data_IF_895909814385
#
_entry.id   IF_895909814385
#
_cell.length_a   1.000
_cell.length_b   1.000
_cell.length_c   1.000
_cell.angle_alpha   90.00
_cell.angle_beta   90.00
_cell.angle_gamma   90.00
#
_symmetry.space_group_name_H-M   'P 1'
#
loop_
_entity.id
_entity.type
_entity.pdbx_description
1 polymer ?
#
# COMPACT_ATOMS: atom_id res chain seq x y z
N UNK A 1 -19.40 30.70 16.50
CA UNK A 1 -18.96 30.27 15.64
C UNK A 1 -18.65 28.70 15.85
N UNK A 2 -18.03 27.97 16.61
CA UNK A 2 -17.79 26.70 17.14
C UNK A 2 -19.40 26.21 17.85
N UNK A 3 -19.70 26.81 18.49
CA UNK A 3 -21.42 26.43 19.23
C UNK A 3 -22.37 26.11 17.80
N UNK A 4 -22.03 27.07 17.36
CA UNK A 4 -23.19 26.88 16.05
C UNK A 4 -23.21 25.43 15.03
N UNK A 5 -21.70 25.72 15.01
CA UNK A 5 -21.33 24.20 13.92
C UNK A 5 -21.71 23.31 14.80
N UNK A 6 -21.17 22.88 16.14
CA UNK A 6 -21.76 21.80 16.49
C UNK A 6 -23.12 21.55 17.10
N UNK A 7 -23.66 22.38 17.20
CA UNK A 7 -24.72 22.01 17.50
C UNK A 7 -25.80 21.82 15.89
N UNK A 8 -25.86 22.28 14.93
CA UNK A 8 -26.03 22.36 13.45
C UNK A 8 -25.97 20.87 13.10
N UNK A 9 -24.24 20.36 13.72
CA UNK A 9 -23.75 18.99 13.13
C UNK A 9 -24.72 17.96 14.15
N UNK A 10 -24.75 18.03 15.36
CA UNK A 10 -25.73 16.88 16.43
C UNK A 10 -27.03 17.07 16.23
N UNK A 11 -27.72 17.93 15.18
CA UNK A 11 -29.47 18.21 14.92
C UNK A 11 -29.19 17.95 13.18
N UNK A 12 -27.81 17.32 12.92
CA UNK A 12 -27.81 16.93 11.56
C UNK A 12 -28.43 17.51 10.77
N UNK A 13 -28.71 19.74 11.40
CA UNK A 13 -29.26 20.58 10.15
C UNK A 13 -28.44 21.22 10.03
N UNK A 14 -27.73 21.16 8.78
CA UNK A 14 -27.41 22.45 8.53
C UNK A 14 -28.40 23.54 6.95
N UNK A 15 -28.18 24.57 7.66
CA UNK A 15 -28.90 25.55 6.85
C UNK A 15 -27.78 26.86 6.41
N UNK A 16 -28.33 27.89 5.58
CA UNK A 16 -27.56 28.89 5.24
C UNK A 16 -27.30 29.51 5.80
N UNK A 17 -28.38 29.94 7.10
CA UNK A 17 -27.71 30.81 8.02
C UNK A 17 -26.90 29.84 9.10
N UNK A 18 -26.81 28.49 9.71
CA UNK A 18 -26.28 28.02 10.38
C UNK A 18 -24.59 28.01 9.84
N UNK A 19 -24.32 27.63 8.41
CA UNK A 19 -23.32 27.84 7.47
C UNK A 19 -22.72 29.27 7.44
N UNK A 20 -23.49 30.29 8.10
CA UNK A 20 -22.96 31.63 7.85
C UNK A 20 -22.27 32.20 9.28
N UNK A 21 -23.35 31.69 10.33
CA UNK A 21 -23.12 31.89 11.37
C UNK A 21 -21.78 31.07 12.08
N UNK A 22 -21.67 30.00 11.54
CA UNK A 22 -20.25 29.08 12.28
C UNK A 22 -19.23 29.72 11.70
N UNK A 23 -19.23 30.59 10.35
CA UNK A 23 -18.02 31.34 9.65
C UNK A 23 -17.42 32.58 10.73
N UNK A 24 -18.85 33.29 11.72
CA UNK A 24 -18.85 34.20 12.11
C UNK A 24 -19.29 35.83 11.13
N UNK A 25 -19.81 36.48 12.10
CA UNK A 25 -20.75 37.68 11.24
C UNK A 25 -20.51 38.93 12.33
N UNK A 26 -20.28 40.35 11.47
CA UNK A 26 -20.06 41.41 11.68
C UNK A 26 -21.18 41.34 12.54
N UNK A 27 -21.25 41.89 14.19
CA UNK A 27 -22.41 42.40 14.62
C UNK A 27 -22.63 43.92 14.77
N UNK A 28 -21.88 44.60 14.13
CA UNK A 28 -21.80 45.97 13.94
C UNK A 28 -22.87 46.36 12.50
N UNK A 29 -22.63 45.66 11.45
CA UNK A 29 -23.11 45.24 10.20
C UNK A 29 -24.97 45.42 10.63
N UNK A 30 -25.43 44.49 12.26
CA UNK A 30 -26.81 44.32 11.94
C UNK A 30 -27.85 45.41 11.65
N UNK A 31 -27.68 46.50 12.17
CA UNK A 31 -28.30 48.09 12.15
C UNK A 31 -28.17 48.28 10.82
N UNK A 32 -27.13 48.48 10.22
CA UNK A 32 -27.42 48.53 8.74
C UNK A 32 -27.92 47.62 7.33
N UNK A 33 -27.88 46.43 7.92
CA UNK A 33 -29.04 45.45 6.89
C UNK A 33 -30.18 45.70 8.07
N UNK A 34 -30.65 45.74 9.15
CA UNK A 34 -32.32 45.81 9.38
C UNK A 34 -32.64 47.37 8.69
N UNK A 35 -31.53 48.48 8.66
CA UNK A 35 -31.90 49.75 7.63
C UNK A 35 -32.70 49.36 6.52
N UNK A 36 -31.79 48.59 5.85
CA UNK A 36 -31.66 48.42 4.44
C UNK A 36 -33.00 47.42 4.39
N UNK A 37 -33.26 46.32 4.82
CA UNK A 37 -34.31 45.47 4.69
C UNK A 37 -35.93 46.53 4.92
N UNK A 38 -35.52 47.58 6.10
CA UNK A 38 -36.74 48.35 5.94
C UNK A 38 -37.02 49.11 5.13
N UNK A 39 -36.34 49.33 4.41
CA UNK A 39 -35.91 50.42 2.75
C UNK A 39 -36.43 49.72 1.91
N UNK A 40 -35.97 48.47 2.14
CA UNK A 40 -37.13 47.47 0.90
C UNK A 40 -37.85 47.12 1.06
N UNK A 41 -38.96 46.92 1.97
CA UNK A 41 -40.15 46.84 2.84
C UNK A 41 -41.43 48.05 2.52
N UNK A 42 -40.67 48.65 2.74
CA UNK A 42 -40.80 49.99 1.91
C UNK A 42 -41.26 50.40 0.28
N UNK A 43 -40.02 50.25 -0.17
CA UNK A 43 -39.99 50.36 -1.82
C UNK A 43 -40.79 49.55 -2.29
N UNK A 44 -41.00 48.60 -1.97
CA UNK A 44 -41.75 47.46 -2.02
C UNK A 44 -43.30 47.17 -2.11
N UNK A 45 -43.61 48.29 -0.98
CA UNK A 45 -45.05 48.23 -0.58
C UNK A 45 -45.32 46.84 0.03
N UNK A 46 -44.37 45.99 0.65
CA UNK A 46 -44.44 44.57 1.25
C UNK A 46 -45.14 44.95 2.80
N UNK A 47 -45.46 45.71 3.16
CA UNK A 47 -46.00 46.59 4.95
C UNK A 47 -45.35 47.67 5.66
N UNK A 48 -45.96 48.21 6.70
CA UNK A 48 -46.06 48.74 7.19
C UNK A 48 -44.42 49.23 8.25
N UNK A 49 -43.62 50.22 8.03
CA UNK A 49 -42.39 50.23 8.85
C UNK A 49 -42.87 51.07 10.30
N UNK A 50 -42.52 50.22 11.45
CA UNK A 50 -42.90 50.76 13.11
C UNK A 50 -41.89 51.58 13.44
N UNK A 51 -42.12 52.53 13.93
CA UNK A 51 -40.57 53.36 14.41
C UNK A 51 -40.60 52.85 15.64
N UNK A 52 -38.99 52.84 15.83
CA UNK A 52 -38.21 52.23 16.75
C UNK A 52 -37.82 51.44 16.69
N UNK A 53 -36.04 51.29 17.22
CA UNK A 53 -35.33 50.09 17.40
C UNK A 53 -35.45 49.64 18.85
N UNK A 54 -34.91 48.14 18.93
CA UNK A 54 -34.67 47.63 20.18
C UNK A 54 -33.24 47.06 20.28
N UNK A 55 -32.17 47.60 20.39
CA UNK A 55 -30.97 46.78 19.97
C UNK A 55 -30.29 46.59 21.56
N UNK A 56 -30.15 45.85 21.76
CA UNK A 56 -29.40 44.78 22.98
C UNK A 56 -28.74 44.21 22.78
N UNK A 57 -26.66 44.82 23.18
CA UNK A 57 -25.70 44.24 22.53
C UNK A 57 -24.68 43.67 24.02
N UNK A 58 -24.95 42.30 24.65
CA UNK A 58 -24.12 42.23 26.11
C UNK A 58 -23.02 42.59 25.67
N UNK A 59 -22.06 42.19 24.48
CA UNK A 59 -20.67 42.01 25.06
C UNK A 59 -20.81 42.72 23.07
N UNK A 60 -19.53 43.66 23.78
CA UNK A 60 -19.30 44.77 22.32
C UNK A 60 -17.76 44.55 22.14
N UNK A 61 -17.26 44.15 20.91
CA UNK A 61 -16.31 44.26 20.78
C UNK A 61 -15.44 44.93 20.39
N UNK A 62 -14.44 45.00 21.10
CA UNK A 62 -13.21 46.09 20.79
C UNK A 62 -12.78 46.14 19.52
N UNK A 63 -11.95 47.59 19.17
CA UNK A 63 -11.90 47.88 17.93
C UNK A 63 -10.37 47.24 17.69
N UNK A 64 -9.63 46.11 17.08
CA UNK A 64 -8.70 45.52 16.76
C UNK A 64 -7.07 46.06 16.15
N UNK A 65 -6.34 46.04 16.34
CA UNK A 65 -5.51 47.16 15.76
C UNK A 65 -3.91 46.46 15.63
N UNK A 66 -3.29 46.20 14.35
CA UNK A 66 -2.22 45.78 14.16
C UNK A 66 -0.88 46.28 13.88
N UNK A 67 0.13 46.32 14.25
CA UNK A 67 1.11 46.92 13.54
C UNK A 67 1.71 47.19 12.27
N UNK A 68 1.84 48.30 11.45
CA UNK A 68 1.90 48.02 9.98
C UNK A 68 3.80 48.27 10.28
N UNK A 69 4.13 46.84 10.02
CA UNK A 69 5.50 45.96 10.04
C UNK A 69 6.05 46.25 8.43
N UNK A 70 6.36 47.15 7.91
CA UNK A 70 6.60 47.35 6.36
C UNK A 70 7.78 46.54 6.46
N UNK A 71 8.90 46.38 6.90
CA UNK A 71 9.85 45.47 6.63
C UNK A 71 9.40 43.93 6.78
N UNK A 72 8.82 43.77 7.53
CA UNK A 72 8.60 42.03 7.49
C UNK A 72 7.05 41.55 6.59
N UNK A 73 6.49 42.59 6.22
CA UNK A 73 5.41 42.58 5.17
C UNK A 73 6.73 42.28 3.39
N UNK A 74 7.16 43.44 3.53
CA UNK A 74 7.66 43.12 2.31
C UNK A 74 9.16 42.01 2.27
N UNK A 75 9.58 41.56 3.74
CA UNK A 75 10.58 40.24 3.91
C UNK A 75 9.93 38.87 3.32
N UNK A 76 8.42 39.19 3.89
CA UNK A 76 7.36 37.58 3.74
C UNK A 76 6.74 37.67 2.05
N UNK A 77 6.81 38.99 1.35
CA UNK A 77 6.74 38.81 0.26
C UNK A 77 7.41 39.35 -0.58
N UNK A 78 8.41 39.31 -0.92
CA UNK A 78 9.85 39.31 -1.24
C UNK A 78 9.34 41.14 -2.45
N UNK A 79 8.91 41.79 -1.45
CA UNK A 79 8.25 42.85 -2.21
C UNK A 79 9.44 44.15 -1.62
N UNK A 80 9.32 45.34 -1.88
CA UNK A 80 10.10 46.46 -1.98
C UNK A 80 8.94 47.39 -1.61
N UNK A 81 7.80 47.51 -0.94
CA UNK A 81 6.89 48.45 -1.36
C UNK A 81 7.15 49.52 -0.08
N UNK A 82 6.91 51.00 -0.21
CA UNK A 82 7.19 51.67 0.98
C UNK A 82 5.52 51.63 1.83
N UNK A 83 5.63 52.29 2.94
CA UNK A 83 4.64 52.44 3.97
C UNK A 83 3.16 52.78 2.81
N UNK A 84 3.49 54.06 2.68
CA UNK A 84 2.54 54.95 1.73
C UNK A 84 1.37 54.06 0.54
N UNK A 85 2.24 53.31 0.40
CA UNK A 85 1.93 52.09 -1.04
C UNK A 85 1.12 50.82 0.01
N UNK A 86 1.35 50.23 0.85
CA UNK A 86 1.12 49.29 1.40
C UNK A 86 -0.49 50.05 2.10
N UNK A 87 -0.31 51.31 2.57
CA UNK A 87 -1.45 52.38 3.05
C UNK A 87 -2.52 52.37 2.10
N UNK A 88 -1.91 53.13 1.19
CA UNK A 88 -3.26 53.01 0.02
C UNK A 88 -3.71 51.97 -0.45
N UNK A 89 -3.52 50.45 -0.41
CA UNK A 89 -4.02 49.26 -0.60
C UNK A 89 -5.05 49.12 0.50
N UNK A 90 -4.47 49.44 1.64
CA UNK A 90 -5.48 49.03 2.85
C UNK A 90 -6.71 50.17 2.76
N UNK A 91 -6.57 51.10 3.05
CA UNK A 91 -7.82 52.16 2.89
C UNK A 91 -8.82 51.61 2.04
N UNK A 92 -8.82 51.45 1.09
CA UNK A 92 -10.35 51.33 0.30
C UNK A 92 -10.43 50.08 0.36
N UNK A 93 -10.19 49.02 1.12
CA UNK A 93 -10.53 47.97 1.53
C UNK A 93 -11.42 47.83 2.66
N UNK A 94 -11.38 49.10 3.44
CA UNK A 94 -12.30 49.76 5.13
C UNK A 94 -11.02 49.41 6.00
N UNK A 95 -10.03 49.57 5.37
CA UNK A 95 -8.85 49.82 7.12
C UNK A 95 -8.60 50.95 7.28
N UNK A 96 -8.50 51.74 8.67
CA UNK A 96 -8.01 52.44 9.42
C UNK A 96 -6.89 52.80 9.61
N UNK A 97 -6.25 53.73 10.06
CA UNK A 97 -4.70 53.97 10.25
C UNK A 97 -4.60 55.07 11.71
N UNK A 98 -4.00 54.76 12.35
CA UNK A 98 -3.93 55.14 13.73
C UNK A 98 -1.82 55.23 14.07
N UNK A 99 -1.80 56.02 13.26
CA UNK A 99 0.11 56.34 13.68
C UNK A 99 0.58 55.03 12.72
N UNK A 100 1.11 54.19 13.76
CA UNK A 100 1.86 53.10 12.56
C UNK A 100 0.50 51.77 13.13
N UNK A 101 -0.04 51.91 13.46
CA UNK A 101 -1.63 50.68 13.54
C UNK A 101 -2.22 50.80 12.53
N UNK A 102 -2.83 49.64 12.08
CA UNK A 102 -3.65 49.39 11.03
C UNK A 102 -4.85 49.53 12.17
N UNK A 103 -6.29 50.35 11.59
CA UNK A 103 -7.53 49.83 12.65
C UNK A 103 -8.11 48.81 11.68
N UNK A 104 -8.67 47.61 11.97
CA UNK A 104 -9.00 46.33 11.20
C UNK A 104 -10.67 46.38 11.32
N UNK A 105 -11.13 46.64 10.46
CA UNK A 105 -12.97 46.61 10.42
C UNK A 105 -13.36 45.64 10.92
N UNK A 106 -14.23 45.73 11.75
CA UNK A 106 -14.92 44.73 12.20
C UNK A 106 -15.74 43.65 11.49
N UNK A 107 -15.74 43.98 10.63
CA UNK A 107 -16.11 42.16 9.20
C UNK A 107 -15.14 41.67 9.08
N UNK A 108 -13.75 42.07 9.00
CA UNK A 108 -12.26 41.17 8.72
C UNK A 108 -12.22 40.76 10.01
N UNK A 109 -12.77 40.16 11.01
CA UNK A 109 -12.71 38.96 12.24
C UNK A 109 -11.54 38.21 12.14
N UNK A 110 -11.14 37.30 10.67
CA UNK A 110 -9.84 36.85 10.28
C UNK A 110 -8.27 37.35 10.48
N UNK A 111 -8.51 38.84 10.97
CA UNK A 111 -7.35 39.66 10.69
C UNK A 111 -6.53 39.54 12.31
N UNK A 112 -5.71 39.02 12.52
CA UNK A 112 -4.81 38.65 13.80
C UNK A 112 -3.56 39.09 13.58
N UNK A 113 -2.80 38.46 12.54
CA UNK A 113 -1.65 38.84 12.62
C UNK A 113 -0.81 39.98 11.49
N UNK A 114 0.19 39.96 11.55
CA UNK A 114 1.48 40.59 10.57
C UNK A 114 1.08 39.94 9.39
N UNK A 115 0.71 38.72 9.26
CA UNK A 115 1.37 37.84 8.12
C UNK A 115 -0.65 38.09 6.98
N UNK A 116 -1.64 38.37 8.41
CA UNK A 116 -2.96 39.09 7.52
C UNK A 116 -2.94 39.82 6.87
N UNK A 117 -2.13 41.01 7.26
CA UNK A 117 -2.17 42.29 6.21
C UNK A 117 -1.03 42.35 5.11
N UNK A 118 -0.34 41.13 5.57
CA UNK A 118 0.71 40.90 4.11
C UNK A 118 -0.26 40.06 2.94
N UNK A 119 -0.99 39.02 3.41
CA UNK A 119 -1.98 38.42 2.19
C UNK A 119 -2.85 40.04 1.67
N UNK A 120 -3.52 40.71 2.51
CA UNK A 120 -4.37 41.27 1.85
C UNK A 120 -3.29 42.77 0.84
N UNK A 121 -2.05 42.89 1.31
CA UNK A 121 -1.22 44.07 0.34
C UNK A 121 -0.89 43.13 -0.98
N UNK A 122 -0.86 41.43 -0.46
CA UNK A 122 -0.27 40.42 -1.52
C UNK A 122 -1.38 40.54 -2.61
N UNK A 123 -2.43 39.89 -2.13
CA UNK A 123 -3.76 40.20 -3.00
C UNK A 123 -3.76 41.41 -4.07
N UNK A 124 -3.80 42.42 -3.48
CA UNK A 124 -3.91 43.59 -4.48
C UNK A 124 -2.68 44.37 -5.28
N UNK A 125 -1.57 43.79 -4.33
CA UNK A 125 -0.08 43.89 -5.45
C UNK A 125 -0.47 42.82 -6.62
N UNK A 126 -0.68 42.02 -6.72
CA UNK A 126 -0.98 40.62 -7.22
C UNK A 126 0.71 39.64 -7.27
N UNK A 127 -0.21 38.54 -7.20
CA UNK A 127 0.94 37.29 -6.72
C UNK A 127 1.97 37.14 -7.65
N UNK A 128 0.98 37.15 -9.11
CA UNK A 128 1.90 37.14 -10.61
C UNK A 128 3.42 38.18 -10.60
N UNK A 129 3.39 39.16 -9.52
CA UNK A 129 4.44 40.58 -9.45
C UNK A 129 5.14 39.87 -8.45
N UNK A 130 4.77 38.94 -7.63
CA UNK A 130 5.85 38.36 -6.56
C UNK A 130 6.74 37.70 -6.92
N UNK A 131 8.62 38.29 -6.57
CA UNK A 131 9.16 37.35 -7.06
C UNK A 131 9.64 35.51 -6.92
N UNK A 132 9.54 34.81 -7.81
CA UNK A 132 9.61 33.69 -7.50
C UNK A 132 11.35 33.50 -6.70
N UNK A 133 11.52 32.45 -5.79
CA UNK A 133 12.59 32.66 -4.94
C UNK A 133 12.82 30.85 -5.37
N UNK A 134 14.40 30.81 -5.40
CA UNK A 134 14.64 29.36 -5.35
C UNK A 134 15.07 28.84 -3.76
N UNK A 135 14.99 27.80 -3.57
CA UNK A 135 15.23 27.26 -2.26
C UNK A 135 16.54 27.50 -2.39
N UNK A 136 17.58 27.69 -1.65
CA UNK A 136 19.11 27.34 -1.54
C UNK A 136 19.40 27.01 -0.48
N UNK A 137 19.88 25.70 -1.01
CA UNK A 137 20.66 25.09 0.14
C UNK A 137 21.40 23.25 -0.61
N UNK A 138 21.26 22.52 -0.26
CA UNK A 138 22.04 21.37 -0.44
C UNK A 138 20.64 20.52 -0.13
N UNK A 139 20.07 20.19 -1.38
CA UNK A 139 18.95 19.14 -1.17
C UNK A 139 19.69 18.10 -1.08
N UNK A 140 19.32 17.59 -0.01
CA UNK A 140 19.94 16.09 0.23
C UNK A 140 18.46 14.66 0.24
N UNK A 141 17.39 15.41 -0.60
CA UNK A 141 16.67 14.23 -0.53
C UNK A 141 16.68 12.63 -0.96
N UNK A 142 17.21 12.02 -0.54
CA UNK A 142 17.37 10.57 -0.97
C UNK A 142 16.17 9.53 0.07
N UNK A 143 15.88 8.48 -1.34
CA UNK A 143 15.13 7.25 -0.71
C UNK A 143 15.57 6.79 0.12
N UNK A 144 15.02 6.06 1.30
CA UNK A 144 15.25 5.56 2.48
C UNK A 144 15.48 3.94 2.24
N UNK A 145 16.37 3.51 3.09
CA UNK A 145 17.01 1.66 2.12
C UNK A 145 15.24 0.96 1.83
N UNK A 146 14.50 1.19 2.61
CA UNK A 146 13.02 0.83 2.60
C UNK A 146 12.23 0.95 1.22
N UNK A 147 12.27 2.37 0.70
CA UNK A 147 12.07 2.99 -0.28
C UNK A 147 12.81 2.56 -1.75
N UNK A 148 13.51 2.68 -1.54
CA UNK A 148 15.29 1.92 -2.33
C UNK A 148 14.27 0.35 -2.38
N UNK A 149 14.25 -0.52 -1.52
CA UNK A 149 13.82 -1.93 -1.75
C UNK A 149 12.02 -2.30 -2.35
N UNK A 150 11.49 -1.16 -1.32
CA UNK A 150 10.08 -1.27 -1.95
C UNK A 150 10.17 -1.36 -3.49
N UNK A 151 10.92 -0.27 -4.39
CA UNK A 151 11.04 0.22 -5.97
C UNK A 151 11.56 -0.60 -6.06
N UNK A 152 12.78 -1.16 -5.52
CA UNK A 152 13.26 -2.47 -6.83
C UNK A 152 12.23 -3.74 -6.42
N UNK A 153 11.83 -4.00 -5.77
CA UNK A 153 10.46 -4.83 -6.10
C UNK A 153 9.28 -4.57 -6.80
N UNK A 154 8.51 -3.21 -6.68
CA UNK A 154 7.81 -3.00 -7.55
C UNK A 154 8.02 -3.22 -9.48
N UNK A 155 9.63 -2.26 -9.49
CA UNK A 155 9.74 -2.85 -10.77
C UNK A 155 10.24 -4.09 -11.27
N UNK A 156 10.22 -4.84 -10.31
CA UNK A 156 10.59 -6.30 -11.01
C UNK A 156 9.45 -7.38 -10.74
N UNK A 157 8.48 -6.53 -10.64
CA UNK A 157 7.15 -7.13 -10.69
C UNK A 157 7.12 -6.42 -11.95
N UNK A 158 6.73 -5.59 -12.64
CA UNK A 158 6.30 -4.84 -13.37
C UNK A 158 7.42 -5.52 -14.88
N UNK A 159 8.42 -5.81 -14.47
CA UNK A 159 9.72 -6.22 -15.62
C UNK A 159 9.07 -7.51 -16.09
N UNK A 160 8.43 -8.56 -15.00
CA UNK A 160 7.90 -9.47 -15.29
C UNK A 160 6.29 -9.81 -15.55
N UNK A 161 5.69 -9.36 -16.16
CA UNK A 161 4.50 -8.77 -16.96
C UNK A 161 3.57 -8.42 -16.47
N UNK A 162 3.36 -8.13 -14.99
CA UNK A 162 2.19 -7.70 -13.59
C UNK A 162 2.02 -6.23 -13.65
N UNK A 163 0.71 -5.95 -14.27
CA UNK A 163 0.21 -4.37 -13.23
C UNK A 163 0.26 -4.52 -12.08
N UNK A 164 0.40 -3.55 -12.26
CA UNK A 164 0.08 -2.79 -10.97
C UNK A 164 -1.42 -2.23 -10.53
N UNK A 165 -1.73 -2.50 -9.38
CA UNK A 165 -3.28 -2.26 -9.21
C UNK A 165 -3.33 -1.59 -7.67
N UNK A 166 -4.57 -1.00 -7.52
CA UNK A 166 -5.10 -0.06 -6.32
C UNK A 166 -6.43 -0.30 -5.88
N UNK A 167 -5.99 -0.97 -4.58
CA UNK A 167 -8.22 -1.08 -4.12
C UNK A 167 -8.00 -0.60 -2.96
N UNK A 168 -8.97 -0.53 -2.54
CA UNK A 168 -9.60 0.02 -0.89
C UNK A 168 -9.46 -0.30 -0.11
N UNK A 169 -8.62 -0.20 1.37
CA UNK A 169 -8.39 -1.08 2.09
C UNK A 169 -9.63 -1.45 3.04
N UNK A 170 -10.68 -1.56 2.96
CA UNK A 170 -12.10 -1.66 3.17
C UNK A 170 -12.66 -2.66 2.38
N UNK A 171 -13.39 -3.73 2.62
CA UNK A 171 -15.02 -4.32 2.32
C UNK A 171 -16.26 -4.47 3.04
N UNK A 172 -17.42 -5.63 2.31
CA UNK A 172 -18.00 -6.35 3.20
C UNK A 172 -17.36 -7.17 3.79
N UNK A 173 -18.05 -7.50 5.48
CA UNK A 173 -17.98 -9.19 5.94
C UNK A 173 -17.93 -9.85 4.73
N UNK A 174 -19.23 -10.14 3.68
CA UNK A 174 -19.51 -11.45 2.76
C UNK A 174 -18.40 -11.24 1.70
N UNK A 175 -17.28 -10.79 1.83
CA UNK A 175 -15.71 -11.11 1.48
C UNK A 175 -15.17 -11.87 1.91
N UNK A 176 -15.53 -12.27 3.25
CA UNK A 176 -14.58 -13.49 3.99
C UNK A 176 -15.37 -14.99 3.15
N UNK A 177 -16.93 -14.69 3.06
CA UNK A 177 -17.48 -15.73 2.98
C UNK A 177 -17.20 -16.33 1.34
N UNK A 178 -16.89 -14.78 0.71
CA UNK A 178 -16.88 -15.20 -0.97
C UNK A 178 -15.52 -15.89 -1.40
N UNK A 179 -14.11 -15.45 -0.11
CA UNK A 179 -13.10 -15.93 -0.76
C UNK A 179 -13.08 -17.08 0.31
N UNK A 180 -14.52 -18.01 0.69
CA UNK A 180 -14.35 -19.14 1.72
C UNK A 180 -13.73 -19.59 2.82
N UNK A 181 -13.72 -18.38 3.31
CA UNK A 181 -13.23 -18.95 5.18
C UNK A 181 -14.30 -18.88 6.07
N UNK A 182 -13.09 -19.95 7.42
CA UNK A 182 -14.27 -20.72 7.88
C UNK A 182 -14.71 -19.73 8.89
N UNK A 183 -16.43 -19.87 9.67
CA UNK A 183 -16.91 -18.99 10.35
C UNK A 183 -15.53 -18.45 11.56
N UNK A 184 -14.74 -19.80 12.09
CA UNK A 184 -13.71 -19.16 13.15
C UNK A 184 -12.36 -18.87 12.64
N UNK A 185 -12.54 -18.55 11.63
CA UNK A 185 -11.18 -17.37 11.23
C UNK A 185 -10.34 -17.03 11.94
N UNK A 186 -9.74 -16.40 12.18
CA UNK A 186 -9.01 -15.21 12.50
C UNK A 186 -8.98 -14.12 12.01
N UNK A 187 -9.04 -14.26 10.77
CA UNK A 187 -9.19 -12.90 9.75
C UNK A 187 -10.38 -12.17 9.44
N UNK A 188 -11.50 -13.32 10.52
CA UNK A 188 -12.82 -12.67 10.19
C UNK A 188 -12.91 -11.85 11.45
N UNK A 189 -11.83 -11.39 12.32
CA UNK A 189 -11.74 -10.21 13.30
C UNK A 189 -10.89 -9.46 12.70
N UNK A 190 -12.28 -8.39 12.25
CA UNK A 190 -11.86 -6.76 11.62
C UNK A 190 -12.30 -6.08 11.67
N UNK A 191 -11.41 -4.77 12.43
CA UNK A 191 -12.38 -3.52 12.38
C UNK A 191 -13.39 -2.87 11.87
N UNK A 192 -13.88 -2.69 12.33
CA UNK A 192 -15.49 -2.16 11.88
C UNK A 192 -15.39 -0.78 11.77
N UNK A 193 -15.91 0.06 10.76
CA UNK A 193 -15.79 1.36 10.18
C UNK A 193 -16.69 1.71 10.94
N UNK A 194 -16.66 3.16 11.82
CA UNK A 194 -17.56 3.59 12.41
C UNK A 194 -18.71 4.50 11.72
N UNK A 195 -18.80 4.79 10.59
CA UNK A 195 -19.23 5.89 9.71
C UNK A 195 -19.00 5.76 7.87
N UNK A 196 -19.32 3.98 7.86
CA UNK A 196 -18.66 3.42 6.32
C UNK A 196 -19.77 4.21 5.55
N UNK A 197 -19.20 4.11 4.36
CA UNK A 197 -19.97 4.79 2.98
C UNK A 197 -21.27 4.47 2.64
N UNK A 198 -21.20 2.64 3.08
CA UNK A 198 -22.21 1.99 2.50
C UNK A 198 -21.61 0.27 3.47
N UNK A 199 -22.93 -0.74 3.40
CA UNK A 199 -22.30 -1.93 3.65
C UNK A 199 -21.11 -2.57 3.06
N UNK A 200 -20.75 -1.84 2.02
CA UNK A 200 -19.75 -2.68 1.32
C UNK A 200 -18.34 -2.27 1.34
N UNK A 201 -18.44 -1.24 2.56
CA UNK A 201 -17.10 -0.84 2.65
C UNK A 201 -17.08 -0.50 4.27
N UNK A 202 -17.64 -1.55 4.79
CA UNK A 202 -17.86 -1.32 6.22
C UNK A 202 -17.03 -2.14 7.42
N UNK A 203 -15.51 -2.72 6.68
CA UNK A 203 -14.81 -3.61 7.38
C UNK A 203 -13.23 -3.15 6.97
N UNK A 204 -12.39 -2.76 7.60
CA UNK A 204 -10.79 -2.88 7.24
C UNK A 204 -10.93 -4.21 7.01
N UNK A 205 -9.85 -4.10 6.03
CA UNK A 205 -9.18 -5.82 5.34
C UNK A 205 -8.48 -6.10 6.57
N UNK A 206 -8.21 -7.44 6.35
CA UNK A 206 -7.26 -8.43 7.24
C UNK A 206 -6.95 -9.63 6.37
N UNK A 207 -7.00 -9.28 5.09
CA UNK A 207 -6.21 -10.25 3.56
C UNK A 207 -6.60 -9.04 2.59
N UNK A 208 -5.74 -9.21 1.53
CA UNK A 208 -5.91 -8.73 0.23
C UNK A 208 -6.56 -9.30 -0.77
N UNK A 209 -6.67 -11.28 -0.46
CA UNK A 209 -7.47 -11.87 -1.59
C UNK A 209 -8.92 -11.20 -1.85
N UNK A 210 -9.48 -10.86 -0.84
CA UNK A 210 -10.88 -10.36 -1.64
C UNK A 210 -10.76 -9.51 -3.27
N UNK A 211 -10.07 -8.32 -2.05
CA UNK A 211 -10.04 -7.02 -3.05
C UNK A 211 -9.34 -7.42 -4.76
N UNK A 212 -8.38 -8.47 -4.61
CA UNK A 212 -7.87 -8.64 -5.78
C UNK A 212 -8.44 -9.69 -6.99
N UNK A 213 -9.26 -10.65 -5.84
CA UNK A 213 -10.36 -11.65 -6.78
C UNK A 213 -11.56 -10.76 -7.21
N UNK A 214 -11.82 -9.49 -7.04
CA UNK A 214 -12.99 -8.47 -7.14
C UNK A 214 -12.25 -7.95 -8.72
N UNK A 215 -11.12 -7.33 -8.97
CA UNK A 215 -10.26 -6.61 -9.89
C UNK A 215 -10.01 -8.17 -10.73
N UNK A 216 -10.25 -8.95 -10.64
CA UNK A 216 -9.74 -10.52 -11.34
C UNK A 216 -11.07 -10.48 -12.02
N UNK A 217 -11.68 -10.70 -11.28
CA UNK A 217 -13.15 -10.75 -11.81
C UNK A 217 -13.95 -9.88 -12.95
N UNK A 218 -13.47 -8.78 -12.36
CA UNK A 218 -14.03 -7.32 -13.49
C UNK A 218 -12.91 -7.01 -14.80
N UNK A 219 -11.81 -7.66 -14.90
CA UNK A 219 -11.07 -8.23 -15.80
C UNK A 219 -11.50 -9.36 -16.45
N UNK A 220 -11.90 -10.53 -15.89
CA UNK A 220 -12.85 -11.83 -16.80
C UNK A 220 -13.70 -11.27 -17.23
N UNK A 221 -14.57 -10.77 -16.46
CA UNK A 221 -16.22 -9.94 -17.46
C UNK A 221 -16.01 -8.95 -18.73
N UNK A 222 -14.75 -8.20 -18.31
CA UNK A 222 -14.16 -7.54 -19.50
C UNK A 222 -13.95 -8.33 -20.81
N UNK A 223 -13.84 -9.50 -20.56
CA UNK A 223 -12.65 -10.79 -21.62
C UNK A 223 -11.94 -10.10 -21.67
N UNK A 224 -10.75 -10.10 -20.89
CA UNK A 224 -9.54 -10.06 -20.95
C UNK A 224 -9.21 -11.20 -20.55
N UNK A 225 -8.15 -12.08 -21.73
CA UNK A 225 -7.53 -13.42 -22.10
C UNK A 225 -6.77 -13.77 -21.13
N UNK A 226 -6.17 -12.86 -20.69
CA UNK A 226 -5.03 -13.08 -19.16
C UNK A 226 -4.91 -12.10 -18.35
N UNK A 227 -4.38 -11.82 -17.34
CA UNK A 227 -4.56 -10.89 -16.47
C UNK A 227 -3.32 -11.56 -15.21
N UNK A 228 -2.68 -10.69 -14.64
CA UNK A 228 -1.32 -10.64 -14.63
C UNK A 228 -1.33 -9.30 -13.45
N UNK A 229 -1.96 -9.02 -12.18
CA UNK A 229 -1.65 -7.99 -11.05
C UNK A 229 -0.92 -8.17 -10.08
N UNK A 230 -0.53 -6.93 -9.46
CA UNK A 230 0.09 -6.95 -8.10
C UNK A 230 -0.53 -5.81 -7.21
N UNK A 231 -0.56 -5.97 -5.99
CA UNK A 231 -0.49 -4.82 -5.10
C UNK A 231 0.01 -4.29 -4.05
N UNK A 232 0.88 -3.56 -4.17
CA UNK A 232 1.45 -3.44 -2.26
C UNK A 232 0.27 -2.50 -1.60
N UNK A 233 -0.26 -3.26 -0.31
CA UNK A 233 -1.03 -2.93 0.57
C UNK A 233 -0.69 -3.12 1.75
N UNK A 234 -2.14 -2.61 2.25
CA UNK A 234 -1.51 -2.72 4.26
C UNK A 234 -2.73 -3.61 4.22
N UNK A 235 -2.82 -4.47 5.43
CA UNK A 235 -3.69 -5.44 6.17
C UNK A 235 -4.03 -4.73 7.74
N UNK A 236 -5.20 -4.86 8.22
CA UNK A 236 -5.27 -4.48 9.45
C UNK A 236 -5.55 -5.28 10.56
N UNK A 237 -4.62 -5.45 11.48
CA UNK A 237 -5.10 -6.58 12.34
C UNK A 237 -5.95 -6.01 13.97
N UNK A 238 -6.97 -6.18 14.46
CA UNK A 238 -7.51 -5.26 15.55
C UNK A 238 -6.47 -6.17 16.49
N UNK A 239 -6.04 -5.38 17.37
CA UNK A 239 -5.33 -5.39 19.34
C UNK A 239 -6.68 -6.28 19.88
N UNK A 240 -6.06 -6.99 20.98
CA UNK A 240 -6.59 -7.29 22.03
C UNK A 240 -6.94 -6.31 23.00
N UNK A 241 -5.98 -5.00 23.18
CA UNK A 241 -6.81 -4.06 23.57
C UNK A 241 -7.48 -2.86 22.56
N UNK A 242 -8.98 -2.53 22.99
CA UNK A 242 -9.75 -1.87 22.11
C UNK A 242 -9.22 -0.29 21.67
N UNK A 243 -8.36 0.08 23.01
CA UNK A 243 -8.00 1.60 23.10
C UNK A 243 -6.69 1.91 22.05
N UNK A 244 -6.03 0.27 21.56
CA UNK A 244 -4.75 0.97 20.78
C UNK A 244 -4.83 0.55 19.34
N UNK A 245 -4.39 1.38 18.37
CA UNK A 245 -4.54 1.42 17.20
C UNK A 245 -4.02 -0.26 16.74
N UNK A 246 -4.88 -0.68 15.69
CA UNK A 246 -4.95 -1.88 14.89
C UNK A 246 -2.93 -1.97 14.09
N UNK A 247 -2.73 -3.16 14.57
CA UNK A 247 -1.55 -3.38 13.73
C UNK A 247 -1.51 -3.68 12.40
N UNK A 248 -1.02 -2.60 11.37
CA UNK A 248 -0.84 -2.56 10.26
C UNK A 248 0.02 -3.41 9.36
N UNK A 249 -0.15 -4.06 8.63
CA UNK A 249 1.16 -5.40 7.97
C UNK A 249 1.38 -4.57 6.55
N UNK A 250 1.70 -4.25 6.27
CA UNK A 250 2.56 -4.36 4.92
C UNK A 250 2.12 -5.29 4.05
N UNK A 251 1.94 -5.60 2.65
CA UNK A 251 1.18 -6.84 1.98
C UNK A 251 1.33 -7.00 1.08
N UNK A 252 2.29 -7.81 0.33
CA UNK A 252 2.00 -8.14 -1.31
C UNK A 252 1.32 -8.50 -1.78
N UNK A 253 0.11 -8.73 -2.76
CA UNK A 253 -0.51 -9.69 -3.16
C UNK A 253 -0.14 -9.45 -4.35
N UNK A 254 -0.49 -11.02 -5.01
CA UNK A 254 0.04 -11.45 -6.53
C UNK A 254 -1.37 -11.85 -7.20
N UNK A 255 -2.03 -11.52 -8.12
CA UNK A 255 -2.73 -12.66 -8.68
C UNK A 255 -3.10 -12.44 -10.36
N UNK A 256 -3.23 -13.96 -10.55
CA UNK A 256 -2.97 -14.18 -12.46
C UNK A 256 -4.06 -15.24 -12.92
N UNK A 257 -4.15 -14.55 -14.03
CA UNK A 257 -4.68 -15.84 -14.52
C UNK A 257 -4.68 -15.93 -16.39
N UNK A 258 -4.87 -16.91 -16.92
CA UNK A 258 -4.25 -17.05 -18.75
C UNK A 258 -2.73 -18.03 -18.89
N UNK A 259 -2.76 -17.89 -20.39
CA UNK A 259 -1.61 -18.59 -20.77
C UNK A 259 -0.14 -18.23 -19.69
N UNK A 260 0.17 -19.31 -19.20
CA UNK A 260 1.42 -19.45 -18.65
C UNK A 260 1.28 -18.74 -17.48
N UNK A 261 0.33 -18.62 -16.90
CA UNK A 261 -0.28 -18.48 -15.50
C UNK A 261 -0.74 -19.74 -14.71
N UNK A 262 0.16 -20.59 -13.92
CA UNK A 262 -0.18 -21.78 -13.54
C UNK A 262 0.57 -21.34 -12.13
N UNK A 263 0.64 -22.60 -11.17
CA UNK A 263 1.55 -22.41 -9.78
C UNK A 263 2.52 -22.14 -9.98
N UNK A 264 2.85 -22.97 -11.00
CA UNK A 264 4.52 -23.09 -11.20
C UNK A 264 5.05 -21.32 -11.79
N UNK A 265 4.41 -21.11 -12.47
CA UNK A 265 4.58 -19.97 -13.56
C UNK A 265 4.32 -18.69 -12.58
N UNK A 266 3.39 -18.47 -11.10
CA UNK A 266 3.37 -17.42 -10.18
C UNK A 266 4.97 -17.69 -8.96
N UNK A 267 4.88 -19.16 -8.88
CA UNK A 267 5.96 -19.12 -7.75
C UNK A 267 7.02 -19.10 -8.61
N UNK A 268 7.36 -19.29 -9.90
CA UNK A 268 8.40 -18.99 -10.60
C UNK A 268 9.04 -16.84 -10.17
N UNK A 269 7.97 -16.21 -10.62
CA UNK A 269 7.99 -14.74 -10.07
C UNK A 269 8.08 -14.56 -8.61
N UNK A 270 7.83 -15.17 -8.15
CA UNK A 270 7.68 -15.58 -6.06
C UNK A 270 9.69 -15.26 -6.12
N UNK A 271 9.84 -16.90 -6.52
CA UNK A 271 11.75 -16.97 -6.50
C UNK A 271 12.21 -15.87 -6.94
N UNK A 272 11.64 -15.08 -8.38
CA UNK A 272 12.41 -14.30 -8.52
C UNK A 272 12.49 -12.35 -7.92
N UNK A 273 11.42 -12.47 -7.27
CA UNK A 273 10.95 -12.15 -5.75
C UNK A 273 12.36 -11.90 -5.11
N UNK A 274 12.26 -13.02 -4.50
CA UNK A 274 13.11 -13.42 -3.37
C UNK A 274 14.87 -13.09 -3.65
N UNK A 275 14.95 -13.89 -5.25
CA UNK A 275 16.30 -13.73 -5.79
C UNK A 275 16.68 -12.14 -6.14
N UNK A 276 15.85 -11.36 -6.28
CA UNK A 276 15.97 -9.49 -6.39
C UNK A 276 16.33 -8.75 -4.98
N UNK A 277 15.48 -9.15 -4.12
CA UNK A 277 15.37 -9.69 -2.18
C UNK A 277 17.23 -9.56 -2.17
N UNK A 278 17.93 -10.72 -3.17
CA UNK A 278 18.96 -11.24 -2.38
C UNK A 278 18.45 -12.43 -0.99
N UNK A 279 17.44 -12.66 -1.03
CA UNK A 279 16.82 -13.48 0.01
C UNK A 279 17.25 -15.10 -0.18
N UNK A 280 17.81 -15.42 0.67
CA UNK A 280 18.89 -17.18 0.59
C UNK A 280 17.83 -17.71 1.39
N UNK A 281 17.19 -19.28 0.87
CA UNK A 281 16.94 -20.57 1.51
C UNK A 281 15.79 -20.27 2.20
N UNK A 282 14.72 -19.50 1.08
CA UNK A 282 13.08 -19.50 0.90
C UNK A 282 12.56 -21.22 1.14
N UNK A 283 11.62 -21.48 2.06
CA UNK A 283 11.03 -22.69 2.18
C UNK A 283 9.93 -23.16 1.40
N UNK A 284 9.11 -23.45 0.26
CA UNK A 284 7.88 -23.72 0.43
C UNK A 284 7.43 -25.33 0.76
N UNK A 285 6.46 -25.00 1.75
CA UNK A 285 5.91 -25.92 2.58
C UNK A 285 4.83 -26.36 2.09
N UNK A 286 3.47 -27.40 1.63
CA UNK A 286 2.58 -27.58 1.34
C UNK A 286 1.84 -27.29 2.74
N UNK A 287 0.80 -26.54 2.08
CA UNK A 287 -0.49 -26.18 2.75
C UNK A 287 -1.77 -26.98 2.67
N UNK A 288 -2.38 -27.37 3.56
CA UNK A 288 -4.11 -28.38 3.04
C UNK A 288 -5.03 -27.97 3.86
N UNK A 289 -4.20 -27.18 4.68
CA UNK A 289 -5.70 -25.98 5.86
C UNK A 289 -6.46 -24.97 5.06
N UNK A 290 -5.35 -23.95 4.17
CA UNK A 290 -6.13 -22.72 3.57
C UNK A 290 -7.38 -23.39 3.21
N UNK A 291 -8.36 -22.72 3.55
CA UNK A 291 -9.52 -23.24 2.66
C UNK A 291 -10.10 -22.15 1.35
N UNK A 292 -9.38 -21.37 0.88
CA UNK A 292 -9.53 -20.11 0.04
C UNK A 292 -8.40 -20.24 -1.31
N UNK A 293 -7.74 -21.87 -0.97
CA UNK A 293 -7.13 -22.11 -2.03
C UNK A 293 -7.05 -23.77 -2.36
N UNK A 294 -6.46 -24.36 -3.30
CA UNK A 294 -6.95 -25.82 -3.78
C UNK A 294 -5.94 -26.26 -3.00
N UNK A 295 -6.47 -27.18 -2.09
CA UNK A 295 -5.63 -28.05 -1.24
C UNK A 295 -4.00 -28.39 -1.62
N UNK A 296 -4.43 -29.27 -3.34
CA UNK A 296 -3.29 -29.97 -3.70
C UNK A 296 -1.83 -28.77 -4.67
N UNK A 297 -2.57 -27.54 -4.69
CA UNK A 297 -1.56 -26.39 -5.17
C UNK A 297 -1.81 -25.41 -4.52
N UNK A 298 -1.23 -25.39 -2.76
CA UNK A 298 -1.28 -24.49 -1.83
C UNK A 298 0.41 -24.50 -1.10
N UNK A 299 1.08 -23.62 -0.47
CA UNK A 299 2.38 -23.67 0.33
C UNK A 299 2.52 -22.14 0.90
N UNK A 300 3.18 -22.89 2.07
CA UNK A 300 3.37 -21.39 2.43
C UNK A 300 4.74 -21.25 2.34
N UNK A 301 5.14 -20.10 2.18
CA UNK A 301 6.57 -19.77 2.04
C UNK A 301 7.00 -19.51 3.31
N UNK A 302 7.95 -19.95 4.15
CA UNK A 302 8.58 -19.88 5.15
C UNK A 302 10.03 -18.80 5.10
N UNK A 303 11.05 -18.15 5.61
CA UNK A 303 12.60 -17.59 5.55
C UNK A 303 12.49 -17.90 6.98
N UNK A 304 13.91 -18.95 7.15
CA UNK A 304 13.82 -19.62 8.77
C UNK A 304 13.00 -19.55 8.79
N UNK A 305 12.03 -19.30 10.39
CA UNK A 305 11.38 -19.38 10.80
C UNK A 305 10.06 -18.71 10.83
N UNK A 306 10.14 -17.33 10.15
CA UNK A 306 9.49 -16.23 9.87
C UNK A 306 8.44 -16.90 8.42
N UNK A 307 6.94 -16.60 8.86
CA UNK A 307 6.18 -16.89 7.78
C UNK A 307 6.29 -15.91 6.58
N UNK A 308 6.90 -15.97 5.69
CA UNK A 308 6.39 -14.82 4.67
C UNK A 308 5.79 -14.09 4.23
N UNK A 309 4.41 -15.66 3.70
CA UNK A 309 3.43 -16.04 3.06
C UNK A 309 2.52 -16.79 2.40
N UNK A 310 1.56 -17.11 1.78
CA UNK A 310 0.98 -18.20 1.29
C UNK A 310 0.84 -17.76 -0.43
N UNK A 311 1.17 -19.33 -0.88
CA UNK A 311 1.17 -19.24 -2.68
C UNK A 311 0.03 -20.23 -2.89
N UNK A 312 -0.88 -20.41 -3.99
CA UNK A 312 -1.67 -21.24 -4.11
C UNK A 312 -2.41 -21.06 -5.60
N UNK A 313 -2.88 -21.86 -6.00
CA UNK A 313 -4.30 -21.88 -7.06
C UNK A 313 -5.46 -21.34 -5.98
N UNK A 314 -6.10 -20.78 -6.30
CA UNK A 314 -7.28 -20.11 -5.39
C UNK A 314 -8.31 -21.32 -5.90
N UNK A 315 -8.88 -21.32 -4.44
CA UNK A 315 -9.97 -22.53 -4.50
C UNK A 315 -11.20 -22.68 -5.62
N UNK A 316 -11.41 -23.93 -6.12
CA UNK A 316 -13.11 -23.43 -7.30
C UNK A 316 -14.41 -22.82 -6.58
N UNK A 317 -14.23 -22.84 -5.35
CA UNK A 317 -15.15 -22.92 -4.83
C UNK A 317 -15.75 -21.22 -4.86
N UNK A 318 -14.27 -20.51 -4.02
CA UNK A 318 -13.74 -18.88 -4.52
C UNK A 318 -14.12 -18.55 -6.08
N UNK A 319 -13.78 -19.47 -6.80
CA UNK A 319 -13.79 -19.03 -8.30
C UNK A 319 -15.73 -18.58 -8.40
N UNK A 320 -16.13 -19.61 -7.91
CA UNK A 320 -17.73 -19.56 -8.34
C UNK A 320 -18.04 -18.71 -7.63
N UNK A 321 -17.88 -18.45 -6.46
CA UNK A 321 -18.59 -16.76 -6.12
C UNK A 321 -17.87 -15.75 -6.88
N UNK A 322 -16.80 -15.39 -7.43
CA UNK A 322 -16.78 -14.58 -8.49
C UNK A 322 -17.08 -14.76 -9.79
N UNK A 323 -17.50 -15.90 -9.98
CA UNK A 323 -18.34 -16.40 -11.20
C UNK A 323 -16.77 -16.04 -12.40
N UNK A 324 -15.79 -16.32 -12.18
CA UNK A 324 -14.08 -17.01 -12.78
C UNK A 324 -14.45 -18.10 -13.03
N UNK A 325 -14.34 -18.50 -14.50
CA UNK A 325 -14.13 -19.85 -15.20
C UNK A 325 -12.42 -20.20 -14.77
N UNK A 326 -11.60 -19.95 -15.64
CA UNK A 326 -10.56 -20.28 -15.95
C UNK A 326 -9.77 -20.18 -14.10
N UNK A 327 -8.53 -21.02 -13.99
CA UNK A 327 -7.81 -20.92 -12.55
C UNK A 327 -7.14 -19.41 -12.71
N UNK A 328 -7.23 -19.44 -11.40
CA UNK A 328 -6.40 -18.10 -10.85
C UNK A 328 -5.52 -18.75 -10.12
N UNK A 329 -4.00 -17.97 -9.98
CA UNK A 329 -3.55 -18.16 -8.62
C UNK A 329 -3.17 -16.96 -8.21
N UNK A 330 -2.68 -17.31 -7.13
CA UNK A 330 -2.18 -15.74 -6.23
C UNK A 330 -1.11 -16.00 -5.16
N UNK A 331 -0.62 -15.00 -4.55
CA UNK A 331 0.09 -14.97 -3.38
C UNK A 331 -0.39 -13.96 -2.58
N UNK A 332 -0.09 -14.23 -0.79
CA UNK A 332 0.15 -13.08 -0.42
C UNK A 332 1.43 -13.25 0.42
N UNK A 333 2.01 -12.02 0.65
CA UNK A 333 3.43 -12.26 0.91
C UNK A 333 3.38 -10.39 1.95
N UNK A 334 4.15 -10.36 2.91
CA UNK A 334 4.70 -10.00 3.84
C UNK A 334 6.07 -8.83 3.40
N UNK A 335 5.88 -8.07 3.44
CA UNK A 335 6.64 -7.00 3.16
C UNK A 335 7.51 -6.89 4.25
N UNK A 336 7.44 -7.18 5.17
CA UNK A 336 8.25 -6.30 6.41
C UNK A 336 8.89 -7.51 6.73
N UNK A 337 8.21 -8.53 6.39
CA UNK A 337 9.03 -10.09 6.70
C UNK A 337 10.29 -10.61 5.72
N UNK A 338 9.74 -9.22 4.39
CA UNK A 338 11.17 -9.90 3.38
C UNK A 338 12.09 -8.64 3.29
N UNK A 339 11.41 -7.51 3.83
CA UNK A 339 12.62 -6.69 4.09
C UNK A 339 13.49 -7.19 5.49
N UNK A 340 13.07 -7.48 6.32
CA UNK A 340 13.71 -8.21 7.54
C UNK A 340 14.74 -9.24 6.65
N UNK A 341 14.40 -10.11 5.96
CA UNK A 341 15.21 -11.21 5.62
C UNK A 341 16.12 -10.61 4.08
N UNK A 342 16.08 -9.92 3.57
CA UNK A 342 16.70 -9.46 2.61
C UNK A 342 18.40 -9.20 2.94
N UNK A 343 18.72 -9.85 1.78
CA UNK A 343 20.60 -9.75 1.94
C UNK A 343 21.02 -8.24 1.03
N UNK A 344 22.32 -8.43 1.20
CA UNK A 344 23.36 -7.31 1.10
C UNK A 344 23.44 -7.39 -0.64
N UNK A 345 24.04 -6.04 -1.10
CA UNK A 345 24.27 -6.29 -2.30
C UNK A 345 24.89 -7.46 -2.91
N UNK A 346 24.52 -8.75 -3.77
CA UNK A 346 25.59 -9.49 -4.73
C UNK A 346 26.54 -9.49 -4.46
N UNK A 347 27.31 -10.02 -3.88
CA UNK A 347 29.04 -10.64 -3.65
C UNK A 347 29.62 -10.58 -5.32
N UNK A 348 30.79 -10.74 -6.15
CA UNK A 348 30.72 -10.79 -6.94
C UNK A 348 31.63 -12.25 -6.94
N UNK A 349 31.41 -13.23 -7.52
CA UNK A 349 31.95 -15.01 -8.15
C UNK A 349 32.50 -13.78 -8.65
N UNK A 350 33.88 -14.85 -8.67
CA UNK A 350 34.67 -15.00 -9.73
C UNK A 350 34.64 -16.05 -10.94
N UNK A 351 34.48 -16.28 -11.93
CA UNK A 351 34.16 -16.93 -13.09
C UNK A 351 35.47 -18.23 -12.98
N UNK A 352 34.29 -19.55 -13.47
CA UNK A 352 35.36 -20.92 -12.60
C UNK A 352 36.22 -20.66 -13.52
N UNK A 353 37.34 -20.93 -13.16
CA UNK A 353 38.68 -21.57 -14.06
C UNK A 353 38.92 -22.45 -14.63
N UNK A 354 38.06 -24.19 -13.55
CA UNK A 354 37.99 -24.96 -14.16
C UNK A 354 36.92 -25.73 -15.14
N UNK A 355 36.52 -26.91 -15.92
CA UNK A 355 35.59 -27.36 -16.46
C UNK A 355 34.64 -28.40 -15.17
N UNK A 356 33.63 -28.36 -15.18
CA UNK A 356 32.52 -28.76 -15.00
C UNK A 356 32.27 -30.38 -15.12
N UNK A 357 31.66 -30.97 -14.28
CA UNK A 357 31.07 -32.80 -14.59
C UNK A 357 29.86 -32.62 -14.14
N UNK A 358 29.15 -32.62 -15.31
CA UNK A 358 27.63 -33.11 -14.91
C UNK A 358 27.46 -34.37 -14.94
N UNK A 359 26.33 -34.80 -14.18
CA UNK A 359 25.62 -36.15 -13.89
C UNK A 359 24.29 -36.01 -13.99
N UNK A 360 23.59 -36.39 -14.18
CA UNK A 360 21.63 -36.54 -14.45
C UNK A 360 21.62 -37.84 -13.68
N UNK A 361 20.98 -37.65 -13.05
CA UNK A 361 20.25 -38.43 -11.85
C UNK A 361 18.60 -39.06 -11.88
N UNK A 362 18.16 -39.58 -12.39
CA UNK A 362 16.47 -40.34 -12.56
C UNK A 362 16.43 -41.02 -11.34
N UNK A 363 15.65 -40.63 -10.20
CA UNK A 363 14.92 -40.98 -9.51
C UNK A 363 13.64 -41.38 -9.10
N UNK A 364 13.36 -42.33 -8.63
CA UNK A 364 12.27 -42.46 -7.95
C UNK A 364 12.01 -42.37 -6.77
N UNK A 365 10.81 -41.68 -6.21
CA UNK A 365 10.32 -41.48 -5.11
C UNK A 365 8.84 -41.80 -4.62
N UNK A 366 8.10 -42.17 -3.41
CA UNK A 366 7.06 -42.01 -2.77
C UNK A 366 6.42 -40.60 -3.50
N UNK A 367 4.87 -40.38 -4.02
CA UNK A 367 4.17 -38.98 -4.69
C UNK A 367 4.38 -38.18 -2.73
N UNK A 368 4.61 -38.81 -2.04
CA UNK A 368 4.21 -37.70 -0.52
C UNK A 368 5.53 -36.93 -0.48
N UNK A 369 6.82 -37.66 -0.89
CA UNK A 369 7.80 -37.13 -0.56
C UNK A 369 8.61 -35.89 -1.69
N UNK A 370 8.47 -34.81 -0.98
CA UNK A 370 8.74 -33.33 -1.44
C UNK A 370 10.02 -33.56 -2.40
N UNK A 371 9.92 -32.55 -3.56
CA UNK A 371 11.16 -32.50 -4.45
C UNK A 371 12.33 -31.55 -3.67
N UNK A 372 11.66 -31.12 -2.74
CA UNK A 372 12.36 -30.37 -1.74
C UNK A 372 13.31 -30.79 -1.17
N UNK A 373 12.74 -31.77 -0.25
CA UNK A 373 13.75 -32.55 0.34
C UNK A 373 14.70 -33.49 -0.08
N UNK A 374 14.29 -34.25 -1.73
CA UNK A 374 15.61 -34.37 -2.27
C UNK A 374 16.51 -33.74 -2.57
N UNK A 375 15.79 -32.24 -3.02
CA UNK A 375 16.96 -31.37 -3.02
C UNK A 375 18.42 -31.22 -2.03
N UNK A 376 17.50 -30.63 -0.90
CA UNK A 376 18.02 -30.55 0.10
C UNK A 376 19.16 -31.77 0.45
N UNK A 377 18.59 -33.08 0.24
CA UNK A 377 19.33 -34.40 0.66
C UNK A 377 20.54 -34.09 0.06
N UNK A 378 20.71 -33.88 -1.24
CA UNK A 378 21.44 -33.89 -2.68
C UNK A 378 22.40 -33.18 -1.83
N UNK A 379 21.87 -31.44 -1.90
CA UNK A 379 22.96 -30.78 -1.71
C UNK A 379 23.95 -30.86 -0.89
N UNK A 380 23.31 -31.73 0.49
CA UNK A 380 23.81 -31.99 1.29
C UNK A 380 24.88 -33.00 1.44
N UNK A 381 24.63 -34.50 0.83
CA UNK A 381 25.20 -34.99 0.51
C UNK A 381 26.72 -34.78 -0.39
N UNK A 382 26.64 -34.18 -1.78
CA UNK A 382 27.40 -33.76 -2.31
C UNK A 382 28.04 -32.44 -2.00
N UNK A 383 27.28 -31.97 -0.77
CA UNK A 383 28.31 -31.11 -0.78
C UNK A 383 28.94 -29.88 -0.90
N UNK A 384 30.70 -29.49 -0.65
CA UNK A 384 31.26 -27.80 -1.99
C UNK A 384 31.49 -28.60 -3.24
N UNK A 385 31.00 -29.77 -3.50
CA UNK A 385 31.77 -30.06 -4.87
C UNK A 385 30.23 -29.74 -5.77
N UNK A 386 29.07 -29.58 -5.21
CA UNK A 386 27.82 -29.23 -6.00
C UNK A 386 27.92 -27.81 -6.35
N UNK A 387 27.90 -27.51 -7.49
CA UNK A 387 27.81 -25.61 -7.87
C UNK A 387 26.34 -25.61 -8.29
N UNK A 388 25.87 -26.54 -8.80
CA UNK A 388 24.36 -26.24 -9.05
C UNK A 388 24.02 -27.67 -9.36
N UNK A 389 22.49 -27.50 -8.93
CA UNK A 389 21.58 -28.57 -8.87
C UNK A 389 19.77 -28.12 -9.77
N UNK A 390 19.79 -28.76 -10.50
CA UNK A 390 18.25 -28.42 -11.64
C UNK A 390 17.64 -29.61 -11.67
N UNK A 391 15.99 -29.58 -11.29
CA UNK A 391 15.21 -30.80 -11.71
C UNK A 391 14.54 -30.46 -12.67
N UNK A 392 15.19 -31.19 -13.95
CA UNK A 392 14.77 -30.81 -15.05
C UNK A 392 13.41 -31.73 -15.80
N UNK A 393 13.26 -32.59 -15.06
CA UNK A 393 11.83 -33.48 -15.28
C UNK A 393 11.79 -34.06 -14.42
N UNK A 394 9.75 -34.41 -14.23
CA UNK A 394 8.86 -35.21 -13.26
C UNK A 394 7.92 -36.00 -13.83
N UNK A 395 7.90 -37.03 -13.62
CA UNK A 395 7.27 -38.24 -14.51
C UNK A 395 6.16 -38.70 -13.34
N UNK A 396 4.72 -39.04 -13.64
CA UNK A 396 4.20 -39.25 -13.15
C UNK A 396 2.97 -40.11 -14.42
N UNK A 397 3.27 -41.45 -14.24
CA UNK A 397 2.70 -41.64 -15.84
C UNK A 397 2.41 -43.43 -16.00
N UNK A 398 2.32 -44.13 -16.67
CA UNK A 398 1.46 -45.35 -16.82
C UNK A 398 3.10 -46.22 -16.71
N UNK A 399 3.75 -46.22 -16.87
CA UNK A 399 5.68 -46.93 -17.15
C UNK A 399 5.59 -46.51 -15.10
N UNK A 400 5.10 -46.58 -14.33
CA UNK A 400 5.39 -45.85 -12.58
C UNK A 400 4.18 -46.73 -11.95
N UNK A 401 5.12 -46.75 -10.56
CA UNK A 401 4.26 -48.30 -9.69
C UNK A 401 3.50 -47.41 -9.41
N UNK A 402 1.93 -47.28 -8.43
CA UNK A 402 1.05 -46.50 -8.57
C UNK A 402 1.70 -45.83 -7.18
N UNK A 403 1.42 -44.86 -6.81
CA UNK A 403 1.82 -43.82 -5.59
C UNK A 403 3.27 -43.06 -5.62
N UNK A 404 4.14 -43.80 -6.76
CA UNK A 404 5.25 -43.41 -6.85
C UNK A 404 5.50 -42.08 -8.36
N UNK A 405 6.80 -41.01 -8.10
CA UNK A 405 6.78 -40.40 -9.28
C UNK A 405 8.74 -40.76 -9.70
N UNK A 406 9.05 -40.01 -10.28
CA UNK A 406 10.84 -40.51 -11.31
C UNK A 406 10.69 -38.64 -11.56
N UNK A 407 11.92 -38.17 -10.42
CA UNK A 407 12.16 -36.84 -10.70
C UNK A 407 13.85 -37.01 -11.74
N UNK A 408 14.17 -36.18 -12.21
CA UNK A 408 14.96 -36.22 -12.83
C UNK A 408 15.96 -34.96 -12.64
N UNK A 409 17.39 -34.99 -11.99
CA UNK A 409 17.65 -33.93 -11.49
C UNK A 409 18.99 -34.08 -12.41
N UNK A 410 19.54 -32.53 -13.05
CA UNK A 410 20.93 -32.36 -13.39
C UNK A 410 21.94 -32.20 -12.05
N UNK A 411 22.99 -32.63 -11.97
CA UNK A 411 23.98 -31.81 -10.91
C UNK A 411 24.86 -31.77 -11.66
N UNK A 412 26.13 -30.50 -11.31
CA UNK A 412 26.67 -29.38 -11.77
C UNK A 412 27.81 -29.23 -10.57
N UNK A 413 29.04 -30.51 -11.24
CA UNK A 413 29.82 -30.95 -10.02
C UNK A 413 31.02 -29.88 -10.07
N UNK A 414 31.90 -29.18 -9.52
CA UNK A 414 33.10 -28.58 -9.97
C UNK A 414 34.15 -28.48 -8.85
N UNK A 415 35.36 -28.27 -8.63
CA UNK A 415 36.30 -27.92 -7.33
C UNK A 415 36.88 -26.75 -8.14
N UNK A 416 37.04 -26.04 -6.60
CA UNK A 416 37.39 -24.41 -6.85
C UNK A 416 38.78 -24.22 -7.45
N UNK A 417 39.32 -25.13 -7.55
CA UNK A 417 41.49 -25.25 -7.58
C UNK A 417 41.58 -26.10 -8.53
N UNK A 418 41.00 -26.85 -8.95
CA UNK A 418 41.34 -28.07 -9.78
C UNK A 418 40.20 -28.17 -10.54
N UNK A 419 40.59 -29.23 -11.94
CA UNK A 419 39.55 -30.22 -12.84
C UNK A 419 39.43 -31.28 -11.29
N UNK A 420 38.03 -31.88 -10.94
CA UNK A 420 37.15 -32.57 -10.89
C UNK A 420 37.88 -33.73 -11.75
N UNK A 421 38.30 -35.14 -10.74
CA UNK A 421 38.35 -36.34 -12.06
C UNK A 421 37.07 -37.22 -12.01
N UNK A 422 36.82 -38.06 -12.56
CA UNK A 422 35.72 -38.79 -12.73
C UNK A 422 35.06 -39.54 -11.44
N UNK A 423 36.54 -40.37 -11.08
CA UNK A 423 36.44 -40.71 -9.84
C UNK A 423 35.64 -39.97 -8.77
N UNK A 424 36.20 -38.98 -8.30
CA UNK A 424 35.72 -37.80 -7.74
C UNK A 424 33.91 -37.94 -7.55
N UNK A 425 33.66 -37.43 -9.06
CA UNK A 425 32.74 -37.30 -9.09
C UNK A 425 31.27 -38.44 -9.00
N UNK A 426 31.41 -39.48 -9.36
CA UNK A 426 31.39 -41.14 -8.66
C UNK A 426 31.23 -41.12 -7.19
N UNK A 427 32.22 -40.46 -6.68
CA UNK A 427 32.11 -40.61 -5.44
C UNK A 427 31.33 -39.93 -4.50
N UNK A 428 30.77 -38.39 -5.43
CA UNK A 428 30.08 -37.72 -4.71
C UNK A 428 28.32 -38.19 -5.34
N UNK A 429 28.38 -38.70 -6.24
CA UNK A 429 26.85 -39.56 -6.51
C UNK A 429 26.71 -40.43 -5.70
N UNK A 430 27.88 -41.70 -5.68
CA UNK A 430 27.32 -42.40 -4.08
C UNK A 430 26.84 -42.24 -3.14
N UNK A 431 27.31 -41.05 -2.65
CA UNK A 431 27.17 -40.51 -1.32
C UNK A 431 25.83 -40.12 -1.57
N UNK A 432 25.31 -39.11 -2.48
CA UNK A 432 24.01 -38.83 -2.73
C UNK A 432 23.41 -39.64 -2.69
N UNK A 433 23.52 -40.91 -4.06
CA UNK A 433 22.26 -42.00 -3.82
C UNK A 433 22.41 -43.02 -2.13
N UNK A 434 23.18 -43.42 -1.54
CA UNK A 434 23.47 -43.66 0.04
C UNK A 434 22.07 -42.88 0.54
N UNK A 435 22.36 -41.23 1.19
CA UNK A 435 21.68 -40.72 1.40
C UNK A 435 19.94 -40.63 1.25
N UNK A 436 20.20 -40.89 -0.05
CA UNK A 436 18.34 -40.47 -0.51
C UNK A 436 18.07 -41.94 -0.19
N UNK A 437 18.59 -43.06 -0.13
CA UNK A 437 18.06 -44.75 0.11
C UNK A 437 17.39 -44.32 1.62
N UNK A 438 18.29 -43.59 2.48
CA UNK A 438 17.11 -43.50 3.51
C UNK A 438 15.89 -42.89 3.88
N UNK A 439 15.26 -42.49 3.20
CA UNK A 439 14.32 -41.83 2.74
C UNK A 439 13.16 -42.51 1.72
N UNK A 440 13.71 -43.76 1.35
CA UNK A 440 13.49 -44.54 -0.15
C UNK A 440 13.45 -44.19 -1.02
N UNK A 441 14.05 -43.33 -1.80
CA UNK A 441 14.51 -42.68 -3.03
C UNK A 441 15.81 -43.58 -3.79
N UNK A 442 15.02 -44.11 -4.87
CA UNK A 442 16.50 -45.07 -5.40
C UNK A 442 16.24 -44.33 -6.55
N UNK A 443 17.82 -44.88 -7.22
CA UNK A 443 17.85 -44.32 -8.98
C UNK A 443 16.82 -45.38 -9.80
N UNK A 444 16.77 -44.80 -10.83
CA UNK A 444 15.27 -45.65 -11.59
C UNK A 444 16.15 -46.27 -12.26
N UNK A 445 16.12 -47.48 -12.63
CA UNK A 445 16.64 -48.69 -13.43
C UNK A 445 16.10 -48.70 -14.92
#
# INVERSE_FOLDING_TARGET
GPSVRTTAKKLGMRTEASGRYEKGLDPNGCRRCLDRALELVQLLDAGDVVNGVVDVWVHKREERRIPLRVDAVNRLLGTQLDKAQMVNILLPLGFGMDGDDIIIPSSRWDMERDCDVAEEVARFVGYNKMPSTAIRGVASARPTERQTFHETLMNALVGYGMYEIETFSFYSRKAFDAVNLPENDPLRNALVISNPLGEDTSIMRTTALPSMMDVIARNYNARAAECALFEDTTTYTPNADPDQLPTETETLMLGAYGAGWDYLGLKGVVEKLLETACVADARFARNTAGTSYHPGRCADIWLGEDKLGTIGEVHPAVLANYGVKPRVVAAELRMDVLFAHRGGTPAFKQLPKHPAITRDLALVADDAVPAADIASRIRKAAGKALESLTLFDVYTGEHMAPGKKSLAYSLVLRAADRTLTDEEAENAVKKVLANLAEIGVELRS
#
